data_IF_328421699337
#
_entry.id   IF_328421699337
#
_cell.length_a   1.000
_cell.length_b   1.000
_cell.length_c   1.000
_cell.angle_alpha   90.00
_cell.angle_beta   90.00
_cell.angle_gamma   90.00
#
_symmetry.space_group_name_H-M   'P 1'
#
loop_
_entity.id
_entity.type
_entity.pdbx_description
1 polymer ?
#
# COMPACT_ATOMS: atom_id res chain seq x y z
N UNK A 1 -2.81 10.61 42.83
CA UNK A 1 -3.79 10.07 42.93
C UNK A 1 -4.70 9.73 42.03
N UNK A 2 -4.84 8.80 41.55
CA UNK A 2 -5.81 8.56 40.15
C UNK A 2 -6.71 8.31 40.87
N UNK A 3 -8.01 9.18 41.06
CA UNK A 3 -9.36 9.27 41.55
C UNK A 3 -10.03 8.30 40.56
N UNK A 4 -10.64 7.54 41.00
CA UNK A 4 -11.09 5.96 40.51
C UNK A 4 -12.34 6.60 39.51
N UNK A 5 -12.64 7.39 40.08
CA UNK A 5 -14.03 8.39 38.91
C UNK A 5 -13.23 8.46 37.96
N UNK A 6 -11.96 8.92 36.92
CA UNK A 6 -11.45 9.34 36.23
C UNK A 6 -11.15 7.95 35.65
N UNK A 7 -11.04 6.84 35.65
CA UNK A 7 -10.78 5.64 35.14
C UNK A 7 -12.13 4.94 33.90
N UNK A 8 -13.35 5.15 34.64
CA UNK A 8 -14.31 4.81 33.81
C UNK A 8 -14.59 5.65 32.70
N UNK A 9 -14.36 7.21 33.13
CA UNK A 9 -14.57 8.22 31.96
C UNK A 9 -12.95 7.89 30.90
N UNK A 10 -12.00 7.54 30.89
CA UNK A 10 -11.35 7.46 30.58
C UNK A 10 -11.24 6.19 29.49
N UNK A 11 -11.84 5.07 30.19
CA UNK A 11 -12.26 3.77 28.89
C UNK A 11 -13.92 3.90 28.32
N UNK A 12 -14.36 4.89 29.18
CA UNK A 12 -15.62 5.03 27.79
C UNK A 12 -14.74 5.79 26.93
N UNK A 13 -14.17 6.86 26.92
CA UNK A 13 -13.38 7.93 25.51
C UNK A 13 -13.27 7.00 24.87
N UNK A 14 -11.77 5.98 24.86
CA UNK A 14 -11.59 4.42 24.50
C UNK A 14 -12.49 4.20 23.71
N UNK A 15 -13.26 3.97 24.11
CA UNK A 15 -14.13 2.95 24.08
C UNK A 15 -15.16 3.52 22.45
N UNK A 16 -15.51 4.99 22.95
CA UNK A 16 -16.12 5.77 22.23
C UNK A 16 -15.04 6.53 20.86
N UNK A 17 -13.88 6.29 21.16
CA UNK A 17 -13.28 6.38 20.15
C UNK A 17 -12.96 5.45 19.14
N UNK A 18 -13.08 3.81 19.62
CA UNK A 18 -12.57 3.09 18.78
C UNK A 18 -13.85 2.68 18.24
N UNK A 19 -14.80 2.77 18.66
CA UNK A 19 -16.60 2.79 18.00
C UNK A 19 -16.73 3.75 16.46
N UNK A 20 -16.46 5.04 17.26
CA UNK A 20 -16.73 6.29 16.33
C UNK A 20 -15.54 5.87 15.20
N UNK A 21 -13.85 5.37 15.26
CA UNK A 21 -12.82 5.64 14.66
C UNK A 21 -13.20 4.72 13.66
N UNK A 22 -14.17 3.16 13.81
CA UNK A 22 -14.70 2.25 13.00
C UNK A 22 -15.34 3.05 11.75
N UNK A 23 -15.72 4.23 12.36
CA UNK A 23 -16.81 4.85 11.22
C UNK A 23 -16.17 6.20 10.84
N UNK A 24 -14.76 6.58 10.69
CA UNK A 24 -13.86 7.64 10.14
C UNK A 24 -13.53 6.48 9.18
N UNK A 25 -14.57 6.26 7.13
CA UNK A 25 -13.74 6.27 6.43
C UNK A 25 -12.79 7.26 6.11
N UNK A 26 -11.68 7.19 6.33
CA UNK A 26 -10.87 8.81 5.82
C UNK A 26 -10.65 8.04 4.25
N UNK A 27 -11.67 8.50 3.92
CA UNK A 27 -11.52 8.54 2.33
C UNK A 27 -10.32 9.75 1.52
N UNK A 28 -9.31 9.07 1.63
CA UNK A 28 -8.49 9.41 0.56
C UNK A 28 -7.84 8.19 0.42
N UNK A 29 -7.93 7.27 0.98
CA UNK A 29 -6.98 5.26 0.87
C UNK A 29 -6.80 5.17 -0.07
N UNK A 30 -7.49 6.02 -1.84
CA UNK A 30 -6.99 5.34 -3.06
C UNK A 30 -5.78 5.87 -3.27
N UNK A 31 -5.06 7.34 -2.87
CA UNK A 31 -3.87 7.83 -3.05
C UNK A 31 -3.12 7.61 -1.96
N UNK A 32 -3.22 7.57 -1.23
CA UNK A 32 -2.94 6.80 0.31
C UNK A 32 -2.09 5.69 0.08
N UNK A 33 -3.15 4.63 -0.70
CA UNK A 33 -2.16 3.15 -0.78
C UNK A 33 -1.78 3.06 -2.13
N UNK A 34 -1.98 4.13 -3.05
CA UNK A 34 -0.89 3.75 -4.07
C UNK A 34 0.51 4.58 -3.56
N UNK A 35 0.69 5.67 -2.64
CA UNK A 35 1.54 6.61 -2.08
C UNK A 35 2.52 5.08 -1.25
N UNK A 36 1.63 4.47 -0.39
CA UNK A 36 2.32 3.47 0.73
C UNK A 36 2.89 2.85 -0.53
N UNK A 37 2.15 1.88 -1.27
CA UNK A 37 2.68 0.58 -2.02
C UNK A 37 3.94 0.67 -3.00
N UNK A 38 4.25 2.16 -3.25
CA UNK A 38 5.04 3.25 -4.07
C UNK A 38 6.62 3.49 -3.20
N UNK A 39 6.32 3.94 -1.83
CA UNK A 39 6.91 4.07 -1.16
C UNK A 39 7.84 2.54 -0.80
N UNK A 40 6.77 1.46 -0.07
CA UNK A 40 7.03 0.18 0.10
C UNK A 40 8.20 -0.42 -0.68
N UNK A 41 7.69 -0.30 -2.13
CA UNK A 41 8.68 -0.83 -3.53
C UNK A 41 9.81 -0.17 -3.74
N UNK A 42 9.49 1.25 -3.29
CA UNK A 42 11.25 1.82 -3.74
C UNK A 42 12.11 1.83 -2.62
N UNK A 43 11.14 1.22 -1.74
CA UNK A 43 12.15 1.14 -0.18
C UNK A 43 12.85 -0.39 -0.01
N UNK A 44 11.87 -1.23 -0.90
CA UNK A 44 12.30 -2.96 -1.00
C UNK A 44 13.30 -2.79 -2.40
N UNK A 45 13.56 -2.28 -3.44
CA UNK A 45 14.45 -1.45 -4.27
C UNK A 45 15.60 -1.08 -3.95
N UNK A 46 15.49 -0.19 -2.78
CA UNK A 46 16.83 0.27 -2.70
C UNK A 46 17.37 -0.27 -1.36
N UNK A 47 16.97 -1.73 -1.21
CA UNK A 47 17.38 -2.86 0.18
C UNK A 47 18.25 -4.02 -1.05
N UNK A 48 17.84 -4.10 -1.89
CA UNK A 48 18.44 -5.18 -3.22
C UNK A 48 18.95 -4.46 -3.98
N UNK A 49 19.77 -5.10 -5.07
CA UNK A 49 20.65 -4.35 -6.04
C UNK A 49 19.51 -4.72 -7.45
N UNK A 50 19.01 -4.07 -8.01
CA UNK A 50 18.19 -3.88 -9.26
C UNK A 50 18.76 -4.81 -10.19
N UNK A 51 18.32 -6.31 -10.45
CA UNK A 51 18.95 -6.30 -11.38
C UNK A 51 18.44 -5.66 -12.89
N UNK A 52 19.86 -5.21 -13.70
CA UNK A 52 19.49 -4.38 -15.17
C UNK A 52 18.64 -5.17 -15.83
N UNK A 53 17.68 -5.05 -16.56
CA UNK A 53 17.44 -6.09 -17.11
C UNK A 53 18.25 -5.70 -18.71
N UNK A 54 18.98 -7.42 -19.30
CA UNK A 54 19.83 -7.16 -20.43
C UNK A 54 19.79 -6.90 -21.74
N UNK A 55 18.02 -6.74 -21.83
CA UNK A 55 17.66 -5.80 -23.18
C UNK A 55 16.20 -5.26 -22.51
N UNK A 56 15.87 -4.10 -22.81
CA UNK A 56 14.70 -3.57 -21.62
C UNK A 56 13.55 -3.37 -23.19
N UNK A 57 13.77 -4.14 -24.33
CA UNK A 57 13.03 -4.42 -25.27
C UNK A 57 12.34 -5.52 -25.33
N UNK A 58 12.60 -6.75 -24.58
CA UNK A 58 12.61 -7.74 -24.53
C UNK A 58 10.75 -8.27 -24.33
N UNK A 59 10.57 -7.44 -23.45
CA UNK A 59 8.99 -7.25 -23.91
C UNK A 59 8.12 -7.31 -25.01
N UNK A 60 8.41 -6.31 -25.55
CA UNK A 60 8.62 -5.83 -27.01
C UNK A 60 8.51 -6.78 -28.02
N UNK A 61 9.75 -7.22 -27.91
CA UNK A 61 10.29 -8.34 -28.93
C UNK A 61 9.23 -9.75 -28.73
N UNK A 62 8.90 -9.73 -27.39
CA UNK A 62 8.04 -10.98 -27.34
C UNK A 62 6.97 -10.93 -28.32
N UNK A 63 5.60 -9.75 -27.95
CA UNK A 63 4.84 -9.28 -28.22
C UNK A 63 4.76 -9.18 -29.74
N UNK A 64 5.55 -8.74 -30.45
CA UNK A 64 5.80 -8.50 -31.78
C UNK A 64 5.79 -10.07 -32.68
N UNK A 65 7.06 -11.28 -32.33
CA UNK A 65 7.18 -12.51 -32.29
C UNK A 65 5.99 -13.20 -32.68
N UNK A 66 4.73 -12.97 -31.15
CA UNK A 66 3.57 -13.50 -31.04
C UNK A 66 2.79 -13.14 -32.24
N UNK A 67 2.57 -11.94 -32.59
CA UNK A 67 1.64 -11.52 -33.53
C UNK A 67 2.21 -12.14 -34.73
N UNK A 68 3.44 -12.04 -35.30
CA UNK A 68 3.91 -12.78 -36.50
C UNK A 68 3.55 -14.31 -36.28
N UNK A 69 3.90 -15.11 -34.99
CA UNK A 69 3.71 -16.38 -35.74
C UNK A 69 1.96 -16.95 -35.36
N UNK A 70 1.49 -15.54 -34.60
CA UNK A 70 -0.38 -16.32 -34.60
C UNK A 70 -0.93 -15.94 -36.19
N UNK A 71 -0.10 -15.03 -37.19
CA UNK A 71 -0.86 -14.64 -38.72
C UNK A 71 0.30 -15.31 -39.63
N UNK A 72 0.39 -16.74 -39.11
CA UNK A 72 1.01 -17.72 -40.45
C UNK A 72 -0.36 -18.85 -40.35
#
# INVERSE_FOLDING_TARGET
MFSKAKFPLLVALFLLFVLLGDRIPFQPVSNASLQTRTTLNNFMLGLFPKKQPKNPYERTEKAIEQEQQGNQ
#
